data_IF_700225806992
#
_entry.id   IF_700225806992
#
_cell.length_a   1.000
_cell.length_b   1.000
_cell.length_c   1.000
_cell.angle_alpha   90.00
_cell.angle_beta   90.00
_cell.angle_gamma   90.00
#
_symmetry.space_group_name_H-M   'P 1'
#
loop_
_entity.id
_entity.type
_entity.pdbx_description
1 polymer ?
#
# COMPACT_ATOMS: atom_id res chain seq x y z
N UNK A 1 -43.30 -27.02 -38.89
CA UNK A 1 -41.97 -26.76 -39.80
C UNK A 1 -41.29 -25.77 -39.15
N UNK A 2 -40.42 -26.22 -38.14
CA UNK A 2 -39.20 -25.48 -36.89
C UNK A 2 -38.42 -24.32 -37.85
N UNK A 3 -38.40 -23.11 -37.22
CA UNK A 3 -37.22 -22.17 -37.47
C UNK A 3 -37.04 -21.75 -35.96
N UNK A 4 -36.17 -22.64 -35.51
CA UNK A 4 -35.14 -22.83 -34.59
C UNK A 4 -34.09 -21.38 -34.49
N UNK A 5 -34.29 -19.81 -34.87
CA UNK A 5 -33.06 -19.18 -35.05
C UNK A 5 -32.56 -18.85 -34.00
N UNK A 6 -31.85 -19.59 -32.96
CA UNK A 6 -31.39 -18.71 -31.59
C UNK A 6 -30.35 -17.73 -31.79
N UNK A 7 -30.79 -16.45 -31.12
CA UNK A 7 -30.27 -14.99 -30.95
C UNK A 7 -28.97 -15.21 -30.49
N UNK A 8 -27.45 -15.06 -31.97
CA UNK A 8 -26.46 -15.29 -31.55
C UNK A 8 -25.91 -14.64 -29.89
N UNK A 9 -24.83 -14.98 -29.06
CA UNK A 9 -24.40 -14.47 -28.20
C UNK A 9 -24.07 -12.84 -29.27
N UNK A 10 -24.08 -11.70 -28.64
CA UNK A 10 -23.41 -10.40 -29.21
C UNK A 10 -21.74 -10.74 -28.49
N UNK A 11 -21.13 -10.98 -29.45
CA UNK A 11 -19.82 -10.86 -29.15
C UNK A 11 -19.37 -9.62 -29.00
N UNK A 12 -19.29 -9.15 -28.24
CA UNK A 12 -18.19 -7.89 -27.93
C UNK A 12 -17.04 -7.55 -28.62
N UNK A 13 -16.94 -7.51 -30.24
CA UNK A 13 -15.98 -7.13 -30.77
C UNK A 13 -15.39 -5.72 -30.56
N UNK A 14 -14.43 -5.86 -29.63
CA UNK A 14 -13.54 -4.39 -29.08
C UNK A 14 -12.88 -4.70 -30.31
N UNK A 15 -12.73 -3.04 -30.85
CA UNK A 15 -11.54 -2.79 -31.66
C UNK A 15 -10.11 -3.12 -31.23
N UNK A 16 -9.56 -3.61 -31.68
CA UNK A 16 -8.42 -3.95 -31.55
C UNK A 16 -7.20 -3.07 -31.03
N UNK A 17 -7.37 -1.97 -32.00
CA UNK A 17 -6.96 -0.90 -32.02
C UNK A 17 -7.33 0.03 -30.10
N UNK A 18 -8.43 -0.09 -29.97
CA UNK A 18 -8.87 0.28 -28.65
C UNK A 18 -8.24 -0.24 -27.43
N UNK A 19 -8.44 -1.27 -27.54
CA UNK A 19 -7.99 -2.19 -26.64
C UNK A 19 -6.49 -2.16 -26.83
N UNK A 20 -5.89 -1.84 -27.58
CA UNK A 20 -3.93 -1.68 -27.22
C UNK A 20 -4.27 -0.23 -27.01
N UNK A 21 -4.82 0.98 -27.11
CA UNK A 21 -5.11 2.41 -27.20
C UNK A 21 -5.02 2.28 -25.43
N UNK A 22 -5.89 1.20 -24.85
CA UNK A 22 -6.46 1.38 -23.37
C UNK A 22 -4.80 0.50 -22.91
N UNK A 23 -4.65 -0.31 -22.98
CA UNK A 23 -3.40 -0.99 -22.69
C UNK A 23 -2.44 -0.35 -22.37
N UNK A 24 -1.81 0.63 -23.87
CA UNK A 24 -0.88 1.68 -23.49
C UNK A 24 -1.25 2.85 -22.02
N UNK A 25 -2.63 3.57 -22.39
CA UNK A 25 -2.64 4.40 -21.18
C UNK A 25 -2.87 3.58 -19.74
N UNK A 26 -2.74 2.40 -19.74
CA UNK A 26 -2.57 1.97 -18.58
C UNK A 26 -1.03 1.38 -17.98
N UNK A 27 -0.69 1.07 -18.92
CA UNK A 27 0.78 1.35 -18.44
C UNK A 27 1.87 2.47 -18.67
N UNK A 28 1.26 3.51 -19.09
CA UNK A 28 1.28 5.19 -18.87
C UNK A 28 1.28 5.94 -17.67
N UNK A 29 -0.06 4.73 -17.25
CA UNK A 29 -0.65 5.51 -16.20
C UNK A 29 -0.08 4.73 -14.89
N UNK A 30 1.04 3.92 -15.10
CA UNK A 30 1.92 2.69 -13.82
C UNK A 30 0.62 1.97 -13.20
N UNK A 31 1.45 1.43 -12.37
CA UNK A 31 0.97 0.47 -11.68
C UNK A 31 0.08 -0.61 -12.93
N UNK A 32 0.93 -1.15 -13.72
CA UNK A 32 0.31 -2.38 -14.57
C UNK A 32 -0.08 -3.79 -14.26
N UNK A 33 0.06 -3.89 -13.63
CA UNK A 33 -0.65 -5.32 -13.01
C UNK A 33 -1.89 -4.90 -12.17
N UNK A 34 -3.24 -6.15 -12.68
CA UNK A 34 -4.02 -6.22 -12.04
C UNK A 34 -4.12 -6.14 -10.36
N UNK A 35 -3.58 -6.14 -9.70
CA UNK A 35 -3.35 -6.50 -8.22
C UNK A 35 -2.08 -5.71 -7.74
N UNK A 36 -2.29 -5.23 -6.91
CA UNK A 36 -1.18 -4.57 -6.07
C UNK A 36 -0.80 -4.78 -4.49
N UNK A 37 -0.45 -4.84 -3.72
CA UNK A 37 0.41 -5.61 -2.86
C UNK A 37 0.09 -4.33 -1.62
N UNK A 38 -0.08 -4.35 -0.25
CA UNK A 38 0.38 -3.50 0.90
C UNK A 38 0.52 -4.60 1.86
N UNK A 39 1.00 -4.06 2.93
CA UNK A 39 0.98 -5.48 4.24
C UNK A 39 0.34 -5.12 5.09
N UNK A 40 -0.65 -5.81 6.03
CA UNK A 40 -1.22 -5.73 7.54
C UNK A 40 -0.35 -4.81 8.08
N UNK A 41 1.01 -4.73 8.05
CA UNK A 41 2.12 -3.83 9.56
C UNK A 41 1.81 -2.05 8.65
N UNK A 42 1.86 -2.36 7.22
CA UNK A 42 1.69 -0.94 6.41
C UNK A 42 0.46 -0.70 7.11
N UNK A 43 -0.40 -0.91 6.55
CA UNK A 43 -1.96 -0.85 7.14
C UNK A 43 -2.31 -0.13 8.94
N UNK A 44 -1.42 -0.76 9.89
CA UNK A 44 -1.79 -0.71 10.95
C UNK A 44 -0.47 0.72 11.61
N UNK A 45 0.66 0.69 10.74
CA UNK A 45 1.32 1.68 10.98
C UNK A 45 1.28 2.75 9.39
N UNK A 46 0.13 3.53 9.49
CA UNK A 46 -0.23 4.59 8.27
C UNK A 46 1.01 5.89 8.25
N UNK A 47 2.01 6.01 7.23
CA UNK A 47 2.81 6.88 7.03
C UNK A 47 2.13 8.23 7.29
N UNK A 48 3.03 9.60 7.82
CA UNK A 48 2.37 11.06 7.74
C UNK A 48 1.32 11.25 6.50
N UNK A 49 0.33 11.86 6.48
CA UNK A 49 -0.45 12.32 5.68
C UNK A 49 0.35 13.85 4.73
N UNK A 50 1.23 14.09 5.16
CA UNK A 50 2.02 15.33 5.14
C UNK A 50 3.05 15.64 5.95
N UNK A 51 4.43 16.56 5.11
CA UNK A 51 5.20 16.60 5.96
C UNK A 51 5.73 17.40 7.65
N UNK A 52 4.31 17.90 7.91
CA UNK A 52 4.14 18.20 9.36
C UNK A 52 4.70 17.29 10.13
N UNK A 53 4.62 15.86 10.26
CA UNK A 53 4.89 14.89 11.09
C UNK A 53 6.27 15.24 11.38
N UNK A 54 7.35 15.29 10.62
CA UNK A 54 8.18 15.81 11.43
C UNK A 54 9.91 14.02 11.46
N UNK A 55 10.64 13.73 12.30
CA UNK A 55 11.24 12.88 12.00
C UNK A 55 10.14 11.37 13.03
N UNK A 56 9.58 11.90 13.84
CA UNK A 56 9.28 10.40 14.75
C UNK A 56 7.44 10.78 14.84
N UNK A 57 7.06 9.30 14.96
CA UNK A 57 5.80 9.39 14.68
C UNK A 57 5.27 8.06 15.95
N UNK A 58 4.43 8.25 17.01
CA UNK A 58 3.67 7.45 17.11
C UNK A 58 2.36 6.97 16.99
N UNK A 59 1.71 5.59 16.66
CA UNK A 59 0.02 5.42 16.79
C UNK A 59 0.02 4.56 17.64
N UNK A 60 -1.18 4.62 17.96
CA UNK A 60 -1.84 3.78 19.19
C UNK A 60 -3.27 3.16 18.52
N UNK A 61 -2.99 2.24 18.57
CA UNK A 61 -3.82 1.55 17.78
C UNK A 61 -4.31 -0.10 18.81
N UNK A 62 -5.42 0.16 19.91
CA UNK A 62 -5.38 -0.81 21.26
C UNK A 62 -4.63 -1.05 21.98
N UNK A 63 -4.33 -2.23 21.88
CA UNK A 63 -2.93 -3.35 22.20
C UNK A 63 -1.81 -2.58 21.69
N UNK A 64 -1.69 -2.22 20.72
CA UNK A 64 -0.89 -2.54 19.44
C UNK A 64 0.02 -0.85 19.49
N UNK A 65 1.27 -0.57 20.28
CA UNK A 65 1.62 0.93 19.48
C UNK A 65 2.52 0.80 18.59
N UNK A 66 2.43 1.70 17.83
CA UNK A 66 3.84 1.49 16.04
C UNK A 66 4.60 3.11 16.28
N UNK A 67 5.67 2.66 16.59
CA UNK A 67 6.91 3.25 16.73
C UNK A 67 7.43 4.31 15.35
N UNK A 68 7.59 4.85 14.58
CA UNK A 68 7.99 5.39 13.32
C UNK A 68 9.58 6.31 13.59
N UNK A 69 10.74 6.21 13.09
CA UNK A 69 11.86 6.91 13.19
C UNK A 69 12.38 7.48 12.26
N UNK A 70 12.94 8.17 11.63
CA UNK A 70 13.74 8.64 10.26
C UNK A 70 14.26 9.80 10.64
N UNK A 71 16.14 9.05 10.56
CA UNK A 71 16.63 10.66 10.60
C UNK A 71 16.77 11.49 9.74
N UNK A 72 16.04 11.14 8.23
CA UNK A 72 15.93 12.46 7.42
C UNK A 72 14.63 12.94 7.26
N UNK A 73 13.36 12.68 8.20
CA UNK A 73 12.33 12.71 8.01
C UNK A 73 11.55 11.97 7.75
N UNK A 74 10.29 11.40 8.48
CA UNK A 74 9.57 10.51 8.30
C UNK A 74 8.62 11.00 6.93
N UNK A 75 8.84 9.42 5.83
CA UNK A 75 8.38 9.35 4.34
C UNK A 75 6.86 9.83 4.54
N UNK A 76 6.05 10.63 3.43
CA UNK A 76 4.47 11.18 3.84
C UNK A 76 4.30 11.44 2.30
N UNK A 77 2.64 11.58 2.52
CA UNK A 77 1.86 11.38 1.12
C UNK A 77 1.95 10.28 0.16
N UNK A 78 1.26 10.62 -0.87
CA UNK A 78 0.78 9.37 -1.75
C UNK A 78 2.36 7.96 -1.71
N UNK A 79 3.41 8.77 -2.26
CA UNK A 79 4.66 8.32 -2.93
C UNK A 79 4.96 6.92 -1.79
N UNK A 80 5.66 7.15 -0.86
CA UNK A 80 5.79 6.41 -0.15
C UNK A 80 5.16 5.17 0.05
N UNK A 81 3.57 5.53 -0.17
CA UNK A 81 2.46 4.46 0.17
C UNK A 81 2.19 3.77 -1.17
N UNK A 82 2.34 4.43 -2.15
CA UNK A 82 2.83 3.41 -3.58
C UNK A 82 3.96 2.87 -3.92
N UNK A 83 5.39 3.09 -3.41
CA UNK A 83 6.34 2.81 -3.20
C UNK A 83 6.44 1.87 -2.54
N UNK A 84 5.72 1.37 -1.43
CA UNK A 84 5.59 0.40 -0.38
C UNK A 84 4.84 -0.78 -1.34
N UNK A 85 3.63 0.06 -2.03
CA UNK A 85 3.05 -1.51 -2.70
C UNK A 85 3.81 -1.75 -3.73
N UNK A 86 4.44 -0.99 -4.36
CA UNK A 86 5.37 -1.90 -5.67
C UNK A 86 6.17 -2.59 -4.51
N UNK A 87 6.76 -1.90 -3.88
CA UNK A 87 7.73 -3.14 -3.35
C UNK A 87 7.45 -4.83 -2.51
N UNK A 88 6.28 -4.41 -2.06
CA UNK A 88 5.55 -5.95 -1.52
C UNK A 88 5.23 -6.79 -2.61
N UNK A 89 4.88 -6.06 -3.60
CA UNK A 89 4.46 -7.34 -4.75
C UNK A 89 5.65 -7.42 -5.76
N UNK A 90 7.13 -6.94 -5.66
CA UNK A 90 8.34 -7.10 -5.90
C UNK A 90 8.71 -8.28 -4.88
N UNK A 91 8.90 -8.14 -3.71
CA UNK A 91 9.05 -8.93 -2.72
C UNK A 91 8.37 -10.18 -2.98
N UNK A 92 7.38 -10.61 -3.07
CA UNK A 92 6.28 -11.61 -2.99
C UNK A 92 6.62 -12.27 -4.66
N UNK A 93 6.93 -11.50 -5.67
CA UNK A 93 7.35 -12.19 -6.82
C UNK A 93 9.08 -13.14 -6.51
N UNK A 94 9.65 -12.79 -5.77
CA UNK A 94 11.19 -13.67 -5.70
C UNK A 94 10.74 -14.28 -4.45
N UNK A 95 9.75 -14.51 -3.46
CA UNK A 95 9.77 -15.61 -2.83
C UNK A 95 10.00 -16.69 -2.55
N UNK A 96 10.27 -17.46 -3.96
CA UNK A 96 10.77 -18.93 -4.25
C UNK A 96 12.00 -18.92 -4.23
N UNK A 97 13.25 -17.58 -4.08
CA UNK A 97 14.42 -17.65 -4.18
C UNK A 97 15.16 -17.77 -2.51
N UNK A 98 16.14 -17.85 -2.40
CA UNK A 98 16.85 -17.70 -1.54
C UNK A 98 16.70 -16.78 -0.48
N UNK A 99 16.88 -16.27 0.48
CA UNK A 99 15.98 -15.17 1.20
C UNK A 99 17.24 -14.06 1.45
N UNK A 100 18.70 -14.54 1.44
CA UNK A 100 19.33 -13.16 0.98
C UNK A 100 19.31 -12.69 -0.54
N UNK A 101 18.90 -13.76 -1.34
CA UNK A 101 18.39 -13.18 -3.01
C UNK A 101 16.99 -12.55 -3.33
N UNK A 102 16.31 -12.86 -2.26
CA UNK A 102 15.03 -12.61 -2.64
C UNK A 102 14.54 -11.33 -1.91
N UNK A 103 15.17 -10.83 -0.73
CA UNK A 103 15.51 -9.42 -0.12
C UNK A 103 16.02 -8.46 -0.55
N UNK A 104 16.80 -8.92 -1.91
CA UNK A 104 17.33 -7.56 -2.79
C UNK A 104 16.79 -7.30 -4.01
N UNK A 105 15.79 -6.36 -3.78
CA UNK A 105 14.68 -5.72 -5.04
C UNK A 105 15.30 -4.95 -5.92
N UNK A 106 15.27 -5.72 -7.15
CA UNK A 106 16.08 -4.66 -8.55
C UNK A 106 15.55 -4.26 -8.48
N UNK A 107 15.68 -2.31 -8.79
CA UNK A 107 15.14 -1.24 -9.17
C UNK A 107 15.03 -1.20 -10.53
N UNK A 108 14.32 -0.88 -11.48
CA UNK A 108 14.64 -1.11 -13.12
C UNK A 108 15.69 -0.23 -13.94
N UNK A 109 16.19 -0.67 -14.73
CA UNK A 109 16.99 -0.28 -15.64
C UNK A 109 16.86 1.31 -15.51
N UNK A 110 15.54 2.16 -15.19
CA UNK A 110 16.20 3.39 -15.07
C UNK A 110 14.99 4.07 -14.06
N UNK A 111 15.56 5.22 -13.36
CA UNK A 111 14.52 6.19 -12.87
C UNK A 111 12.91 6.34 -12.85
N UNK A 112 13.39 6.72 -14.50
CA UNK A 112 11.91 7.36 -15.29
C UNK A 112 10.70 6.07 -15.56
N UNK A 113 11.93 4.78 -15.73
CA UNK A 113 10.68 3.74 -15.98
C UNK A 113 10.31 2.93 -14.76
N UNK A 114 10.75 3.15 -13.04
CA UNK A 114 10.35 3.01 -11.79
C UNK A 114 9.26 4.09 -11.46
N UNK A 115 9.41 5.23 -11.75
CA UNK A 115 8.47 6.20 -11.79
C UNK A 115 7.29 5.84 -12.55
N UNK A 116 7.41 5.57 -13.28
CA UNK A 116 6.12 4.91 -14.19
C UNK A 116 5.52 3.69 -13.43
N UNK A 117 6.75 3.14 -13.55
CA UNK A 117 5.63 1.80 -12.56
C UNK A 117 5.03 1.53 -11.34
N UNK A 118 5.79 2.29 -10.36
CA UNK A 118 5.06 2.89 -9.03
C UNK A 118 3.81 3.86 -9.33
N UNK A 119 3.50 4.28 -10.14
CA UNK A 119 2.44 5.02 -11.08
C UNK A 119 2.71 6.82 -10.31
N UNK A 120 3.97 7.24 -10.53
CA UNK A 120 4.21 8.74 -10.47
C UNK A 120 4.42 9.15 -11.54
N UNK A 121 4.00 10.10 -11.72
CA UNK A 121 3.52 10.67 -12.84
C UNK A 121 5.15 11.73 -13.46
N UNK A 122 5.24 12.06 -14.88
CA UNK A 122 6.18 12.43 -15.72
C UNK A 122 7.64 12.51 -14.67
N UNK A 123 8.77 12.08 -15.21
CA UNK A 123 10.10 12.26 -14.35
C UNK A 123 10.01 13.87 -15.00
N UNK A 124 10.59 14.48 -13.67
CA UNK A 124 10.64 15.87 -14.47
C UNK A 124 12.15 16.60 -13.62
N UNK A 125 13.22 16.95 -14.18
CA UNK A 125 15.00 17.56 -13.22
C UNK A 125 14.18 18.94 -12.37
N UNK A 126 15.64 19.40 -12.27
CA UNK A 126 14.95 20.53 -11.45
C UNK A 126 15.34 20.93 -9.51
N UNK A 127 15.35 21.52 -9.31
CA UNK A 127 15.30 22.39 -7.66
C UNK A 127 13.60 21.74 -7.56
N UNK A 128 12.96 21.90 -7.98
CA UNK A 128 11.12 21.39 -8.18
C UNK A 128 10.70 20.43 -8.81
N UNK A 129 11.34 19.50 -9.48
CA UNK A 129 11.30 18.53 -10.25
C UNK A 129 10.93 17.01 -9.02
N UNK A 130 10.24 16.38 -9.98
CA UNK A 130 9.87 15.06 -9.00
C UNK A 130 10.78 14.44 -9.16
N UNK A 131 11.97 14.53 -10.23
CA UNK A 131 12.87 13.71 -9.37
C UNK A 131 13.24 13.72 -8.34
N UNK A 132 13.79 15.40 -7.73
CA UNK A 132 14.11 15.89 -7.02
C UNK A 132 13.61 16.03 -5.37
N UNK A 133 12.25 15.64 -5.37
CA UNK A 133 10.77 15.14 -4.93
C UNK A 133 11.15 13.33 -4.31
N UNK A 134 11.55 12.89 -5.36
CA UNK A 134 11.61 11.60 -5.20
C UNK A 134 12.67 10.90 -4.56
N UNK A 135 13.84 11.32 -4.55
CA UNK A 135 15.50 11.23 -4.15
C UNK A 135 14.95 11.09 -2.73
N UNK A 136 14.16 12.49 -2.70
CA UNK A 136 14.07 12.68 -0.99
C UNK A 136 13.14 11.93 -0.27
N UNK A 137 11.94 11.29 -0.62
CA UNK A 137 11.11 10.49 -0.31
C UNK A 137 11.59 9.23 0.09
N UNK A 138 12.46 8.95 -1.18
CA UNK A 138 13.36 7.61 -1.15
C UNK A 138 14.31 7.24 0.15
N UNK A 139 14.70 8.47 -0.04
CA UNK A 139 15.83 8.72 1.25
C UNK A 139 15.38 8.49 2.96
N UNK A 140 14.23 9.43 2.87
CA UNK A 140 13.25 9.45 4.14
C UNK A 140 13.02 8.07 4.44
N UNK A 141 12.08 7.03 3.35
CA UNK A 141 11.59 6.14 3.26
C UNK A 141 12.32 5.08 3.84
N UNK A 142 13.72 4.86 3.50
CA UNK A 142 14.68 3.44 3.17
C UNK A 142 15.66 4.06 4.64
N UNK A 143 15.30 5.22 4.96
CA UNK A 143 15.78 5.49 6.57
C UNK A 143 14.94 5.21 7.73
N UNK A 144 13.61 4.83 7.42
CA UNK A 144 12.81 4.84 8.43
C UNK A 144 13.19 3.29 9.00
N UNK A 145 12.72 3.44 10.76
CA UNK A 145 12.46 2.32 11.12
C UNK A 145 11.44 2.43 12.11
N UNK A 146 10.40 0.91 12.33
CA UNK A 146 9.45 0.71 12.87
C UNK A 146 9.28 -0.21 13.66
N UNK A 147 9.21 0.27 14.91
CA UNK A 147 8.96 -0.60 16.33
C UNK A 147 7.51 -0.45 16.53
N UNK A 148 7.19 -1.87 16.65
CA UNK A 148 5.79 -2.35 17.03
C UNK A 148 6.29 -2.92 18.52
N UNK A 149 4.98 -2.49 19.59
CA UNK A 149 5.12 -2.82 20.58
C UNK A 149 3.47 -3.33 20.96
N UNK A 150 3.44 -4.61 21.67
CA UNK A 150 1.80 -5.47 21.42
C UNK A 150 2.31 -5.93 22.87
N UNK A 151 1.15 -4.81 24.04
CA UNK A 151 0.95 -5.34 25.15
C UNK A 151 -0.26 -5.93 25.51
N UNK A 152 0.04 -7.21 26.23
CA UNK A 152 -0.36 -8.31 26.44
C UNK A 152 -1.76 -8.00 27.70
N UNK A 153 -2.41 -8.68 27.23
CA UNK A 153 -3.48 -8.42 28.39
C UNK A 153 -2.92 -9.00 29.86
N UNK A 154 -2.35 -9.37 30.42
CA UNK A 154 -2.01 -9.51 31.60
C UNK A 154 -0.16 -9.00 31.96
N UNK A 155 -0.09 -8.10 32.87
CA UNK A 155 0.72 -7.29 33.51
C UNK A 155 2.16 -8.35 33.59
N UNK A 156 1.75 -9.78 33.19
CA UNK A 156 3.57 -10.74 33.33
C UNK A 156 3.51 -11.37 32.06
N UNK A 157 2.52 -10.87 30.82
CA UNK A 157 3.57 -11.43 29.51
C UNK A 157 4.46 -9.86 28.92
N UNK A 158 5.65 -11.09 28.47
CA UNK A 158 6.80 -10.44 27.69
C UNK A 158 5.88 -9.73 26.80
N UNK A 159 6.46 -7.91 26.47
CA UNK A 159 6.27 -7.34 25.70
C UNK A 159 6.66 -7.88 24.28
N UNK A 160 6.53 -8.16 23.30
CA UNK A 160 6.60 -8.03 21.88
C UNK A 160 7.42 -7.01 21.85
N UNK A 161 8.42 -7.08 21.02
CA UNK A 161 9.10 -5.50 20.60
C UNK A 161 9.22 -6.25 19.86
N UNK A 162 8.80 -6.06 18.58
CA UNK A 162 9.87 -6.22 17.15
C UNK A 162 10.10 -4.96 16.07
N UNK A 163 11.26 -4.90 16.34
CA UNK A 163 11.95 -3.36 15.38
C UNK A 163 12.57 -3.86 14.28
N UNK A 164 12.32 -2.99 13.34
CA UNK A 164 12.46 -3.46 12.05
C UNK A 164 13.08 -2.39 11.16
N UNK A 165 14.19 -2.01 10.57
CA UNK A 165 14.53 -1.09 9.83
C UNK A 165 14.22 -1.77 8.14
N UNK A 166 13.51 -0.37 7.58
CA UNK A 166 12.63 -0.65 6.13
C UNK A 166 14.19 -1.66 4.90
N UNK A 167 14.89 -0.78 4.91
CA UNK A 167 16.76 -1.56 4.34
C UNK A 167 17.79 -1.63 5.12
N UNK A 168 18.42 -2.73 5.10
CA UNK A 168 19.80 -2.82 5.36
C UNK A 168 20.44 -1.70 4.05
N UNK A 169 20.61 -2.13 3.18
CA UNK A 169 21.44 -1.24 1.53
C UNK A 169 20.84 -1.24 0.83
N UNK A 170 21.10 0.39 0.22
CA UNK A 170 20.47 1.07 -1.35
C UNK A 170 21.47 1.11 -1.76
N UNK A 171 21.38 0.68 -3.34
CA UNK A 171 21.92 1.64 -4.03
C UNK A 171 21.03 1.90 -5.55
N UNK A 172 21.08 3.02 -5.36
CA UNK A 172 20.80 4.22 -6.40
C UNK A 172 21.42 4.58 -7.73
N UNK A 173 20.20 5.16 -8.78
CA UNK A 173 20.89 5.15 -10.11
C UNK A 173 21.79 6.63 -9.63
N UNK A 174 21.56 7.85 -8.57
CA UNK A 174 22.27 8.51 -8.37
C UNK A 174 23.34 8.25 -7.59
N UNK A 175 23.81 7.44 -6.62
CA UNK A 175 24.80 6.93 -6.54
C UNK A 175 26.35 6.92 -7.02
N UNK A 176 27.57 7.86 -6.45
CA UNK A 176 28.48 8.00 -7.54
C UNK A 176 28.90 6.53 -8.65
N UNK A 177 29.33 6.50 -9.16
CA UNK A 177 30.20 5.00 -9.94
C UNK A 177 31.10 5.58 -10.85
N UNK A 178 32.29 4.42 -10.68
CA UNK A 178 32.71 4.65 -11.83
C UNK A 178 32.65 4.80 -13.36
N UNK A 179 33.28 5.11 -14.30
CA UNK A 179 32.36 5.52 -15.70
C UNK A 179 32.34 4.36 -16.72
N UNK A 180 32.90 2.75 -16.02
CA UNK A 180 32.72 1.98 -16.85
C UNK A 180 31.53 0.85 -16.59
N UNK A 181 30.71 1.16 -15.44
CA UNK A 181 29.68 0.78 -14.96
C UNK A 181 28.28 0.85 -15.88
N UNK A 182 28.27 0.45 -16.94
CA UNK A 182 26.95 0.86 -18.36
C UNK A 182 26.43 -0.19 -17.52
N UNK A 183 26.01 -1.17 -17.33
CA UNK A 183 24.73 -1.85 -16.13
C UNK A 183 24.13 -2.20 -15.67
N UNK A 184 24.56 -0.53 -15.10
CA UNK A 184 23.62 -0.75 -13.36
C UNK A 184 22.56 -0.77 -13.30
N UNK A 185 22.03 -1.65 -12.84
CA UNK A 185 20.57 -1.64 -11.97
C UNK A 185 20.45 -1.34 -10.73
N UNK A 186 19.91 -0.31 -10.08
CA UNK A 186 19.65 -0.53 -8.88
C UNK A 186 19.40 -1.33 -8.08
N UNK A 187 19.15 -1.12 -6.66
CA UNK A 187 18.84 -2.20 -5.46
C UNK A 187 18.08 -1.82 -4.52
N UNK A 188 17.64 -2.32 -3.50
CA UNK A 188 16.87 -2.28 -2.57
C UNK A 188 16.98 -3.62 -1.77
N UNK A 189 18.12 -3.62 -1.01
CA UNK A 189 18.09 -5.01 -0.32
C UNK A 189 17.57 -4.20 1.55
N UNK A 190 16.56 -4.70 1.47
CA UNK A 190 15.46 -5.27 2.86
C UNK A 190 15.63 -5.89 3.60
N UNK A 191 15.60 -5.24 4.76
CA UNK A 191 16.10 -6.50 6.18
C UNK A 191 15.41 -7.33 5.96
N UNK A 192 15.67 -8.47 7.04
CA UNK A 192 15.33 -10.13 6.54
C UNK A 192 13.95 -9.57 7.20
N UNK A 193 13.93 -9.25 8.85
CA UNK A 193 12.55 -9.25 9.88
C UNK A 193 11.63 -8.44 8.37
N UNK A 194 11.87 -7.42 8.06
CA UNK A 194 10.66 -6.45 7.12
C UNK A 194 10.42 -7.63 6.02
N UNK A 195 11.11 -7.56 5.04
CA UNK A 195 10.81 -8.88 3.92
C UNK A 195 10.17 -10.14 4.58
N UNK A 196 10.11 -10.97 5.60
CA UNK A 196 9.35 -11.59 6.23
C UNK A 196 7.96 -11.14 6.67
N UNK A 197 8.05 -9.70 6.86
CA UNK A 197 6.65 -9.29 7.46
C UNK A 197 5.82 -8.94 6.13
N UNK A 198 6.16 -8.40 4.85
CA UNK A 198 5.74 -8.33 3.32
C UNK A 198 5.12 -9.07 3.24
N UNK A 199 5.76 -10.03 3.51
CA UNK A 199 5.72 -11.31 2.70
C UNK A 199 4.25 -12.03 3.43
N UNK A 200 4.59 -12.26 4.74
CA UNK A 200 3.62 -13.30 5.81
C UNK A 200 2.43 -12.58 5.93
N UNK A 201 2.38 -11.09 5.37
CA UNK A 201 0.83 -10.33 5.64
C UNK A 201 0.52 -9.20 4.52
N UNK A 202 1.13 -10.06 3.56
CA UNK A 202 0.60 -9.07 1.87
C UNK A 202 -0.98 -8.86 2.27
N UNK A 203 -1.78 -8.11 1.64
CA UNK A 203 -3.11 -7.77 1.41
C UNK A 203 -3.19 -7.10 0.21
N UNK A 204 -4.13 -7.93 -0.88
CA UNK A 204 -4.32 -7.60 -1.95
C UNK A 204 -4.74 -6.64 -2.45
N UNK A 205 -5.19 -6.04 -3.46
CA UNK A 205 -5.89 -4.68 -3.77
C UNK A 205 -5.94 -4.48 -5.10
N UNK A 206 -7.18 -3.80 -5.57
CA UNK A 206 -7.40 -3.97 -7.08
C UNK A 206 -6.28 -2.49 -7.67
N UNK A 207 -6.00 -2.69 -8.71
CA UNK A 207 -5.03 -1.93 -9.02
C UNK A 207 -5.68 -0.83 -9.64
N UNK A 208 -6.63 -0.94 -10.21
CA UNK A 208 -7.59 0.34 -10.97
C UNK A 208 -7.94 1.23 -9.87
N UNK A 209 -8.47 0.62 -8.53
CA UNK A 209 -9.05 1.50 -7.47
C UNK A 209 -8.10 2.07 -6.85
N UNK A 210 -6.88 1.66 -6.78
CA UNK A 210 -5.32 2.21 -5.98
C UNK A 210 -5.14 3.62 -7.22
N UNK A 211 -4.93 3.47 -8.24
CA UNK A 211 -4.78 4.25 -9.49
C UNK A 211 -5.51 5.08 -9.60
N UNK A 212 -6.34 4.96 -9.32
CA UNK A 212 -7.78 6.50 -9.10
C UNK A 212 -7.64 7.38 -7.80
N UNK A 213 -7.06 7.03 -6.30
CA UNK A 213 -7.18 7.28 -5.25
C UNK A 213 -5.55 7.75 -5.49
N UNK A 214 -4.54 7.27 -6.53
CA UNK A 214 -2.85 7.87 -6.19
C UNK A 214 -2.39 9.18 -5.53
N UNK A 215 -3.82 10.01 -5.99
CA UNK A 215 -3.44 11.67 -5.82
C UNK A 215 -3.41 11.83 -4.15
N UNK A 216 -4.45 11.26 -3.41
CA UNK A 216 -4.81 10.83 -2.05
C UNK A 216 -4.10 10.17 -1.35
N UNK A 217 -3.64 10.52 -0.47
CA UNK A 217 -2.70 9.73 0.20
C UNK A 217 -3.80 9.24 2.01
N UNK A 218 -4.88 9.62 2.44
CA UNK A 218 -5.92 9.67 2.98
C UNK A 218 -6.80 8.41 2.21
N UNK A 219 -6.82 8.75 1.11
CA UNK A 219 -7.81 7.70 0.47
C UNK A 219 -7.32 6.31 0.03
N UNK A 220 -5.89 5.95 -0.28
CA UNK A 220 -5.11 5.05 -0.28
C UNK A 220 -5.27 3.87 0.89
N UNK A 221 -4.93 5.18 2.48
CA UNK A 221 -4.76 4.19 3.65
C UNK A 221 -6.45 3.65 4.12
N UNK A 222 -7.30 4.53 3.70
CA UNK A 222 -9.01 4.21 3.72
C UNK A 222 -9.18 3.25 2.86
N UNK A 223 -8.70 2.92 1.54
CA UNK A 223 -9.38 2.04 0.79
C UNK A 223 -8.32 0.56 1.60
N UNK A 224 -7.25 0.83 1.51
CA UNK A 224 -6.41 -0.05 1.66
C UNK A 224 -7.03 -0.89 3.23
N UNK A 225 -6.99 0.38 3.93
CA UNK A 225 -7.51 -0.22 5.14
C UNK A 225 -8.75 -0.97 5.39
N UNK A 226 -9.70 -0.64 4.56
CA UNK A 226 -11.34 -1.21 4.23
C UNK A 226 -11.26 -2.39 3.55
N UNK A 227 -9.70 -2.71 3.06
CA UNK A 227 -9.71 -4.14 1.85
C UNK A 227 -9.62 -5.32 3.03
N UNK A 228 -8.77 -4.61 3.66
CA UNK A 228 -8.05 -5.71 4.84
C UNK A 228 -9.37 -6.21 5.49
N UNK A 229 -9.89 -4.96 6.72
CA UNK A 229 -10.77 -5.29 7.44
C UNK A 229 -12.10 -6.07 6.99
N UNK A 230 -12.79 -5.23 5.76
CA UNK A 230 -14.16 -6.29 4.77
C UNK A 230 -13.69 -7.63 4.47
N UNK A 231 -12.03 -8.09 4.19
CA UNK A 231 -11.78 -9.68 4.11
C UNK A 231 -11.83 -10.95 5.29
N UNK A 232 -11.76 -10.22 6.50
CA UNK A 232 -12.11 -11.19 7.57
C UNK A 232 -13.08 -11.10 8.57
N UNK A 233 -13.89 -9.87 8.50
CA UNK A 233 -15.25 -9.41 9.31
C UNK A 233 -15.90 -10.54 8.50
N UNK A 234 -16.52 -10.94 9.90
CA UNK A 234 -17.90 -12.04 9.91
C UNK A 234 -18.81 -11.80 10.47
N UNK A 235 -18.99 -10.40 11.24
CA UNK A 235 -20.42 -9.34 11.69
C UNK A 235 -20.28 -8.02 11.53
N UNK A 236 -21.41 -7.69 11.74
CA UNK A 236 -21.61 -6.10 11.76
C UNK A 236 -21.01 -5.43 12.93
N UNK A 237 -19.82 -4.73 12.59
CA UNK A 237 -19.24 -4.17 13.58
C UNK A 237 -19.05 -2.43 13.58
N UNK A 238 -19.26 -1.32 14.64
CA UNK A 238 -19.47 -0.36 14.55
C UNK A 238 -17.42 0.06 15.03
N UNK A 239 -16.39 0.70 13.76
CA UNK A 239 -15.48 0.89 14.50
C UNK A 239 -15.31 2.34 14.62
N UNK A 240 -15.28 3.09 15.88
CA UNK A 240 -15.58 3.91 16.50
C UNK A 240 -14.03 5.30 15.98
N UNK A 241 -14.86 6.45 16.15
CA UNK A 241 -13.41 7.21 15.49
C UNK A 241 -12.20 7.51 16.01
N UNK A 242 -12.26 7.45 17.08
CA UNK A 242 -11.36 7.29 17.84
C UNK A 242 -10.09 6.23 17.70
N UNK A 243 -11.17 4.78 17.29
CA UNK A 243 -9.88 4.10 17.00
C UNK A 243 -9.66 3.68 15.30
N UNK A 244 -10.66 4.59 14.51
CA UNK A 244 -9.98 5.05 13.25
C UNK A 244 -8.74 5.98 13.17
N UNK A 245 -8.78 7.10 13.85
CA UNK A 245 -7.67 8.06 13.96
C UNK A 245 -6.48 7.65 14.94
N UNK A 246 -6.68 6.43 15.94
CA UNK A 246 -5.61 5.68 16.13
C UNK A 246 -4.87 5.18 14.83
N UNK A 247 -5.29 4.46 14.03
CA UNK A 247 -4.94 4.04 12.72
C UNK A 247 -4.79 4.81 11.50
N UNK A 248 -5.00 5.76 11.09
CA UNK A 248 -5.22 6.47 10.05
C UNK A 248 -4.84 8.42 10.45
N UNK A 249 -4.96 8.21 11.37
CA UNK A 249 -5.00 9.65 12.15
C UNK A 249 -3.39 10.16 12.41
N UNK A 250 -2.50 9.65 11.50
CA UNK A 250 -0.85 10.31 11.33
C UNK A 250 -0.84 11.53 11.39
N UNK A 251 -0.25 12.21 11.80
CA UNK A 251 -0.50 13.73 12.13
C UNK A 251 -1.17 15.04 12.88
N UNK A 252 -2.58 14.08 13.15
CA UNK A 252 -3.64 14.89 13.41
C UNK A 252 -3.66 14.77 15.53
N UNK A 253 -3.46 16.12 16.20
CA UNK A 253 -3.30 15.84 17.75
C UNK A 253 -4.31 14.99 17.99
N UNK A 254 -4.19 14.52 18.92
CA UNK A 254 -5.29 13.75 19.84
C UNK A 254 -6.30 15.04 20.82
N UNK A 255 -6.85 15.93 20.07
CA UNK A 255 -7.63 16.96 20.50
C UNK A 255 -9.01 16.37 20.26
N UNK A 256 -10.11 17.73 20.30
CA UNK A 256 -11.55 17.91 20.36
C UNK A 256 -11.04 18.08 18.67
N UNK A 257 -10.84 19.31 18.07
CA UNK A 257 -10.46 20.11 17.14
C UNK A 257 -9.73 18.83 16.06
N UNK A 258 -8.70 18.00 16.20
CA UNK A 258 -7.53 17.37 15.35
C UNK A 258 -8.65 16.31 15.23
N UNK A 259 -9.63 15.76 15.95
CA UNK A 259 -10.71 14.30 15.59
C UNK A 259 -11.51 15.21 14.85
N UNK A 260 -12.16 16.50 14.56
CA UNK A 260 -12.84 17.23 13.65
C UNK A 260 -12.55 17.04 12.44
N UNK A 261 -11.19 17.65 12.58
CA UNK A 261 -10.08 17.39 11.48
C UNK A 261 -10.29 16.39 10.89
N UNK A 262 -9.38 15.30 11.07
CA UNK A 262 -9.88 13.96 10.79
C UNK A 262 -11.13 13.44 10.11
N UNK A 263 -12.17 13.49 11.19
CA UNK A 263 -13.40 13.24 10.40
C UNK A 263 -13.79 13.51 9.36
N UNK A 264 -13.37 14.99 9.08
CA UNK A 264 -13.45 15.91 7.74
C UNK A 264 -12.80 15.09 6.42
N UNK A 265 -11.23 15.36 6.88
CA UNK A 265 -10.58 14.84 5.86
C UNK A 265 -10.82 12.82 5.15
N UNK A 266 -10.97 12.17 6.60
CA UNK A 266 -11.54 10.74 6.12
C UNK A 266 -12.83 10.38 5.64
N UNK A 267 -13.81 11.54 5.44
CA UNK A 267 -14.96 11.36 5.10
C UNK A 267 -15.12 12.09 3.58
N UNK A 268 -14.19 12.78 3.32
CA UNK A 268 -13.63 13.69 1.46
C UNK A 268 -12.98 11.81 1.55
N UNK A 269 -11.75 11.69 1.82
CA UNK A 269 -11.04 10.11 1.32
C UNK A 269 -12.28 9.26 1.43
N UNK A 270 -12.95 8.76 2.47
CA UNK A 270 -14.04 7.67 2.09
C UNK A 270 -14.58 7.92 0.62
N UNK A 271 -15.33 9.15 0.29
CA UNK A 271 -16.28 9.10 -0.68
C UNK A 271 -15.64 9.22 -2.00
N UNK A 272 -14.37 9.30 -1.88
CA UNK A 272 -13.43 8.86 -3.26
C UNK A 272 -13.06 7.31 -3.41
N UNK A 273 -13.43 6.68 -1.91
CA UNK A 273 -13.39 5.47 -2.08
C UNK A 273 -14.45 4.64 -2.67
N UNK A 274 -15.41 5.41 -2.13
CA UNK A 274 -17.00 4.87 -2.48
C UNK A 274 -16.94 5.07 -4.01
N UNK A 275 -17.08 5.87 -4.33
CA UNK A 275 -17.04 6.79 -5.97
C UNK A 275 -16.35 5.72 -7.20
N UNK A 276 -14.98 4.94 -6.61
CA UNK A 276 -14.35 3.66 -7.40
C UNK A 276 -14.51 2.30 -7.23
N UNK A 277 -15.32 2.29 -5.67
CA UNK A 277 -15.79 1.08 -5.23
C UNK A 277 -16.91 1.18 -4.51
N UNK A 278 -18.28 0.75 -5.23
CA UNK A 278 -19.21 1.03 -4.69
C UNK A 278 -19.25 -0.42 -3.88
N UNK A 279 -19.93 -0.18 -2.75
CA UNK A 279 -19.99 -1.70 -1.59
C UNK A 279 -20.89 -0.60 -0.53
N UNK A 280 -22.11 -1.69 -0.55
CA UNK A 280 -22.77 -1.64 0.40
C UNK A 280 -22.27 -2.30 2.14
N UNK A 281 -21.28 -2.46 2.20
CA UNK A 281 -20.67 -3.11 3.31
C UNK A 281 -20.17 -2.02 3.97
N UNK A 282 -20.27 -0.40 3.64
CA UNK A 282 -20.03 0.77 4.59
C UNK A 282 -20.99 1.63 4.83
N UNK A 283 -21.78 1.79 5.93
CA UNK A 283 -22.04 2.53 6.41
C UNK A 283 -21.83 3.88 7.11
N UNK A 284 -22.22 5.09 7.51
CA UNK A 284 -21.51 6.08 8.35
C UNK A 284 -22.27 6.05 9.55
N UNK A 285 -22.20 5.81 10.71
CA UNK A 285 -22.65 5.93 11.56
C UNK A 285 -22.70 7.52 12.76
N UNK A 286 -23.32 7.65 13.57
CA UNK A 286 -23.17 9.14 14.67
C UNK A 286 -21.37 8.76 15.48
N UNK A 287 -21.39 7.61 15.60
CA UNK A 287 -19.97 7.22 16.33
C UNK A 287 -19.17 6.69 15.74
N UNK A 288 -18.89 6.27 14.35
CA UNK A 288 -17.93 5.25 13.54
C UNK A 288 -18.69 5.37 12.18
N UNK A 289 -17.75 4.20 12.12
CA UNK A 289 -18.42 3.24 10.67
C UNK A 289 -18.69 1.81 11.28
N UNK A 290 -20.26 1.93 10.44
CA UNK A 290 -20.60 0.48 9.92
C UNK A 290 -19.85 -0.30 9.32
N UNK A 291 -19.25 -1.55 9.74
CA UNK A 291 -18.59 -2.39 8.32
C UNK A 291 -19.46 -3.49 8.79
N UNK A 292 -20.38 -4.43 7.68
CA UNK A 292 -20.98 -5.32 7.28
C UNK A 292 -20.33 -6.10 6.35
N UNK A 293 -20.41 -7.48 6.52
CA UNK A 293 -19.63 -8.51 5.35
C UNK A 293 -20.41 -8.43 4.21
N UNK A 294 -18.93 -8.45 3.74
CA UNK A 294 -19.54 -8.49 2.00
C UNK A 294 -17.94 -8.90 1.18
N UNK A 295 -18.39 -8.44 0.00
CA UNK A 295 -17.51 -8.90 -1.50
C UNK A 295 -16.25 -7.50 -0.75
N UNK A 296 -14.52 -8.31 -0.91
CA UNK A 296 -14.02 -7.32 -0.60
C UNK A 296 -13.65 -6.50 -2.22
N UNK A 297 -12.65 -5.98 -2.41
CA UNK A 297 -12.36 -4.79 -3.45
C UNK A 297 -11.37 -5.71 -4.54
N UNK A 298 -10.99 -7.01 -4.08
CA UNK A 298 -10.15 -8.24 -4.41
C UNK A 298 -11.28 -9.10 -4.52
N UNK A 299 -12.18 -10.10 -5.33
CA UNK A 299 -12.72 -11.43 -5.11
C UNK A 299 -11.92 -12.36 -4.51
N UNK A 300 -12.71 -12.74 -3.17
CA UNK A 300 -11.84 -14.05 -2.63
C UNK A 300 -11.00 -14.97 -3.37
N UNK A 301 -11.62 -15.51 -4.33
CA UNK A 301 -11.00 -16.65 -5.25
C UNK A 301 -9.41 -16.14 -5.91
N UNK A 302 -9.59 -14.99 -6.35
CA UNK A 302 -8.63 -14.13 -7.12
C UNK A 302 -7.33 -14.00 -5.69
N UNK A 303 -7.44 -14.04 -4.45
CA UNK A 303 -6.41 -13.77 -3.53
C UNK A 303 -6.32 -15.19 -3.05
N UNK A 304 -7.20 -16.35 -3.37
CA UNK A 304 -6.31 -17.68 -3.53
C UNK A 304 -6.21 -18.13 -4.17
N UNK A 305 -6.01 -17.89 -5.43
CA UNK A 305 -5.53 -18.05 -6.50
C UNK A 305 -3.59 -17.62 -6.55
N UNK A 306 -3.93 -16.25 -5.74
CA UNK A 306 -2.72 -15.89 -6.13
C UNK A 306 -1.91 -16.19 -4.45
N UNK A 307 -2.24 -16.39 -3.59
CA UNK A 307 -2.01 -17.45 -2.81
C UNK A 307 -1.00 -18.73 -3.14
N UNK A 308 -1.68 -19.76 -3.83
CA UNK A 308 -1.48 -20.86 -4.40
C UNK A 308 -0.32 -20.72 -5.67
N UNK A 309 -0.21 -19.50 -6.28
CA UNK A 309 0.54 -19.18 -7.24
C UNK A 309 1.89 -18.49 -6.52
N UNK A 310 1.39 -17.87 -5.02
CA UNK A 310 3.40 -17.84 -4.53
C UNK A 310 3.63 -18.78 -2.79
N UNK A 311 2.50 -19.71 -2.90
CA UNK A 311 2.99 -20.95 -1.97
C UNK A 311 3.12 -19.66 -0.33
N UNK A 312 2.20 -18.68 -0.08
CA UNK A 312 2.21 -18.28 1.03
C UNK A 312 1.48 -19.60 1.50
N UNK A 313 2.04 -19.89 2.67
CA UNK A 313 1.73 -20.93 3.59
C UNK A 313 0.60 -21.55 4.11
N UNK A 314 -0.60 -22.69 4.06
CA UNK A 314 -1.55 -22.79 4.43
C UNK A 314 -2.04 -22.10 5.54
N UNK A 315 -2.10 -21.14 6.18
CA UNK A 315 -2.20 -20.17 7.07
C UNK A 315 -3.48 -19.38 6.00
N UNK A 316 -4.00 -18.66 6.56
CA UNK A 316 -4.91 -18.06 5.40
C UNK A 316 -4.78 -17.00 6.05
N UNK A 317 -4.29 -15.85 5.00
CA UNK A 317 -3.54 -14.32 5.44
C UNK A 317 -4.80 -13.68 6.02
N UNK A 318 -6.51 -13.93 6.04
CA UNK A 318 -7.37 -12.95 6.00
C UNK A 318 -8.33 -14.04 6.88
#
# INVERSE_FOLDING_TARGET
>A
MDDHTLPQPDSGNSDPISDLEARLAEIEAGLGDPLSFTSKTLIQATFPHSAKAGKELVLVNGHTTVTMYSRHGLPYGSWPRLIMCWLTREALRRQNLPIDEAREIPLNSSLSGFMREVGIGRATGGERGTITALKKQMRSLFSTSIGIDIKGDDDLKLLDLDESVIAERTEMWWTPRPHDDIDFEGYIRLSATFYSDLIKSAVPLDTRILRSLKKSPMAIDVYSWLTYRVSYLRYPTVIKWDQIQGQLGAGYPDTSQGMRNFRKKFLIALNKVIDVWPTDSISIVKNGILLTPGSPSVPRRAQDEFQKRFSIGDDPLF
#
